data_IF_680667285280
#
_entry.id   IF_680667285280
#
_cell.length_a   1.000
_cell.length_b   1.000
_cell.length_c   1.000
_cell.angle_alpha   90.00
_cell.angle_beta   90.00
_cell.angle_gamma   90.00
#
_symmetry.space_group_name_H-M   'P 1'
#
loop_
_entity.id
_entity.type
_entity.pdbx_description
1 polymer ?
#
# COMPACT_ATOMS: atom_id res chain seq x y z
N UNK A 1 2.16 -46.05 -0.80
CA UNK A 1 2.32 -45.45 0.66
C UNK A 1 2.00 -43.83 -0.09
N UNK A 2 0.81 -43.56 0.51
CA UNK A 2 0.27 -41.94 0.76
C UNK A 2 1.22 -41.52 2.05
N UNK A 3 2.36 -40.54 1.45
CA UNK A 3 2.70 -39.82 2.29
C UNK A 3 1.91 -38.47 3.02
N UNK A 4 1.07 -38.57 3.98
CA UNK A 4 0.64 -37.86 5.06
C UNK A 4 1.65 -37.26 5.08
N UNK A 5 2.21 -35.54 4.40
CA UNK A 5 2.22 -34.29 5.01
C UNK A 5 1.82 -33.71 5.36
N UNK A 6 1.56 -33.26 6.78
CA UNK A 6 0.52 -32.51 7.54
C UNK A 6 1.35 -31.01 7.16
N UNK A 7 0.32 -30.62 6.36
CA UNK A 7 0.28 -28.95 6.01
C UNK A 7 -0.09 -28.26 6.88
N UNK A 8 0.65 -26.98 7.79
CA UNK A 8 0.75 -26.39 8.92
C UNK A 8 0.66 -25.08 9.05
N UNK A 9 -0.78 -24.17 8.24
CA UNK A 9 -0.87 -22.94 8.39
C UNK A 9 -0.30 -22.27 9.51
N UNK A 10 0.58 -21.44 9.36
CA UNK A 10 1.02 -20.69 9.95
C UNK A 10 0.11 -18.85 9.73
N UNK A 11 -0.29 -18.49 11.21
CA UNK A 11 -1.22 -17.30 11.34
C UNK A 11 -0.41 -16.61 11.85
N UNK A 12 0.32 -15.45 11.91
CA UNK A 12 1.08 -14.52 12.69
C UNK A 12 -0.04 -13.24 13.11
N UNK A 13 -0.59 -13.56 14.15
CA UNK A 13 -1.39 -11.74 14.66
C UNK A 13 -0.26 -10.92 15.87
N UNK A 14 0.04 -9.61 14.87
CA UNK A 14 0.65 -8.74 15.46
C UNK A 14 0.05 -7.34 16.18
N UNK A 15 -0.08 -7.50 17.62
CA UNK A 15 -0.76 -6.44 18.38
C UNK A 15 0.42 -5.01 18.24
N UNK A 16 -0.10 -4.23 17.96
CA UNK A 16 -0.09 -2.85 17.99
C UNK A 16 -0.31 -2.21 18.94
N UNK A 17 0.63 -1.77 19.87
CA UNK A 17 0.04 -1.03 21.28
C UNK A 17 0.69 0.36 20.84
N UNK A 18 1.51 1.12 19.83
CA UNK A 18 1.60 2.29 19.47
C UNK A 18 1.92 2.16 17.94
N UNK A 19 0.66 2.77 17.50
CA UNK A 19 0.58 2.88 15.58
C UNK A 19 1.62 3.73 15.40
N UNK A 20 2.28 5.13 15.99
CA UNK A 20 2.66 5.97 15.73
C UNK A 20 4.15 5.99 15.51
N UNK A 21 4.51 5.00 16.41
CA UNK A 21 5.95 4.12 16.47
C UNK A 21 6.13 2.86 15.33
N UNK A 22 5.38 2.81 13.90
CA UNK A 22 5.17 2.12 12.85
C UNK A 22 6.05 3.25 11.86
N UNK A 23 6.86 2.78 10.97
CA UNK A 23 7.35 3.39 10.35
C UNK A 23 6.58 3.32 9.01
N UNK A 24 6.43 3.59 7.76
CA UNK A 24 5.98 3.06 6.67
C UNK A 24 7.40 2.23 6.16
N UNK A 25 6.58 1.05 5.47
CA UNK A 25 7.15 -0.14 4.94
C UNK A 25 8.00 0.44 3.80
N UNK A 26 8.70 0.04 3.23
CA UNK A 26 9.48 0.59 1.69
C UNK A 26 9.31 -0.90 1.30
N UNK A 27 9.36 -1.11 0.20
CA UNK A 27 9.50 -2.70 -0.61
C UNK A 27 11.33 -2.69 -0.73
N UNK A 28 11.63 -1.97 -1.45
CA UNK A 28 13.45 -1.61 -1.04
C UNK A 28 13.89 -0.15 -0.59
N UNK A 29 14.92 -0.06 0.72
CA UNK A 29 15.06 0.85 1.13
C UNK A 29 15.28 2.03 0.29
N UNK A 30 16.12 2.10 -0.89
CA UNK A 30 16.12 3.19 -1.71
C UNK A 30 14.60 3.90 -2.33
N UNK A 31 13.95 3.02 -1.96
CA UNK A 31 12.24 3.93 -2.31
C UNK A 31 11.98 4.94 -1.42
N UNK A 32 12.64 4.69 -0.19
CA UNK A 32 12.48 5.91 1.03
C UNK A 32 12.94 7.36 0.31
N UNK A 33 13.59 6.84 -0.71
CA UNK A 33 14.40 8.47 -1.47
C UNK A 33 13.21 9.04 -2.46
N UNK A 34 12.51 8.17 -2.90
CA UNK A 34 11.82 8.25 -4.32
C UNK A 34 10.44 8.75 -4.15
N UNK A 35 10.05 8.17 -2.85
CA UNK A 35 8.68 8.48 -2.34
C UNK A 35 8.45 9.11 -1.25
N UNK A 36 8.24 10.26 -0.85
CA UNK A 36 8.29 10.66 0.57
C UNK A 36 6.55 11.31 1.03
N UNK A 37 6.02 10.44 1.87
CA UNK A 37 4.88 10.77 3.02
C UNK A 37 4.74 11.90 3.65
N UNK A 38 3.77 13.14 2.98
CA UNK A 38 3.17 13.74 4.05
C UNK A 38 2.06 13.30 4.73
N UNK A 39 0.97 12.33 4.55
CA UNK A 39 0.22 11.88 5.38
C UNK A 39 0.10 10.09 4.45
N UNK A 40 0.19 9.10 5.14
CA UNK A 40 -0.01 8.94 6.74
C UNK A 40 1.65 9.44 6.96
N UNK A 41 2.11 9.40 8.31
CA UNK A 41 3.33 9.45 8.48
C UNK A 41 3.73 7.98 9.17
N UNK A 42 2.92 7.36 9.38
CA UNK A 42 3.17 5.94 9.95
C UNK A 42 2.71 4.62 9.18
N UNK A 43 3.24 4.02 8.97
CA UNK A 43 2.82 2.36 8.30
C UNK A 43 1.88 1.82 8.57
N UNK A 44 1.04 2.22 9.80
CA UNK A 44 -0.05 1.42 10.37
C UNK A 44 -1.13 2.58 10.87
N UNK A 45 -2.33 2.11 10.64
CA UNK A 45 -3.57 2.83 10.59
C UNK A 45 -4.35 1.99 11.34
N UNK A 46 -5.69 2.54 12.64
CA UNK A 46 -6.36 1.58 12.78
C UNK A 46 -7.39 2.75 12.56
N UNK A 47 -8.53 2.65 11.94
CA UNK A 47 -9.92 3.54 11.26
C UNK A 47 -11.19 3.01 11.02
N UNK A 48 -12.42 3.70 11.52
CA UNK A 48 -13.51 2.76 11.32
C UNK A 48 -13.78 2.51 9.51
N UNK A 49 -14.45 1.62 9.55
CA UNK A 49 -15.11 1.26 8.02
C UNK A 49 -15.91 2.71 7.88
N UNK A 50 -15.80 2.67 6.67
CA UNK A 50 -16.06 4.38 5.90
C UNK A 50 -14.83 5.39 6.01
N UNK A 51 -13.95 5.54 7.19
CA UNK A 51 -13.12 6.30 7.13
C UNK A 51 -12.31 6.41 5.86
N UNK A 52 -12.64 7.86 5.64
CA UNK A 52 -11.34 8.15 4.25
C UNK A 52 -10.29 8.36 5.15
N UNK A 53 -9.11 7.49 4.46
CA UNK A 53 -7.66 7.16 4.62
C UNK A 53 -6.69 8.36 3.31
N UNK A 54 -6.21 9.42 3.79
CA UNK A 54 -5.77 10.52 3.21
C UNK A 54 -4.42 9.88 3.31
N UNK A 55 -3.88 9.87 1.88
CA UNK A 55 -3.02 9.78 1.19
C UNK A 55 -1.78 10.34 0.54
N UNK A 56 -0.93 11.79 0.87
CA UNK A 56 -0.27 12.68 0.51
C UNK A 56 1.07 12.60 0.36
N UNK A 57 1.46 12.95 -0.58
CA UNK A 57 3.31 12.93 -0.27
C UNK A 57 4.07 13.42 -2.00
N UNK A 58 5.27 13.76 -1.73
CA UNK A 58 5.85 14.06 -3.16
C UNK A 58 6.39 12.53 -4.13
N UNK A 59 6.94 12.88 -5.22
CA UNK A 59 7.78 11.88 -5.64
C UNK A 59 8.93 13.05 -6.24
N UNK A 60 10.40 11.91 -6.14
CA UNK A 60 11.58 12.73 -5.92
C UNK A 60 12.49 12.15 -7.15
N UNK A 61 11.67 11.15 -7.66
CA UNK A 61 12.52 10.39 -8.88
C UNK A 61 12.79 11.19 -10.33
N UNK A 62 14.09 11.67 -10.43
CA UNK A 62 13.78 12.99 -11.12
C UNK A 62 14.24 12.26 -13.21
N UNK A 63 14.61 10.75 -13.32
CA UNK A 63 14.87 10.68 -14.86
C UNK A 63 13.91 9.88 -15.44
N UNK A 64 13.13 9.11 -14.41
CA UNK A 64 12.39 7.59 -15.36
C UNK A 64 10.67 7.72 -14.94
N UNK A 65 10.50 8.81 -14.46
CA UNK A 65 8.99 8.54 -14.66
C UNK A 65 8.10 9.10 -16.16
N UNK A 66 7.27 8.29 -16.60
CA UNK A 66 6.46 8.24 -17.56
C UNK A 66 4.93 8.32 -17.67
N UNK A 67 4.74 8.26 -16.48
CA UNK A 67 3.12 8.74 -16.01
C UNK A 67 3.20 9.96 -14.57
N UNK A 68 2.34 10.86 -15.07
CA UNK A 68 1.93 11.59 -13.71
C UNK A 68 0.96 11.55 -12.83
N UNK A 69 1.26 10.23 -12.14
CA UNK A 69 0.54 9.28 -11.07
C UNK A 69 0.79 8.22 -10.63
N UNK A 70 0.17 8.27 -9.25
CA UNK A 70 0.58 7.31 -8.12
C UNK A 70 -0.64 5.86 -7.86
N UNK A 71 -0.81 5.03 -7.82
CA UNK A 71 -1.75 3.98 -7.46
C UNK A 71 -1.55 3.76 -6.02
N UNK A 72 -3.01 3.34 -5.46
CA UNK A 72 -3.29 2.86 -4.34
C UNK A 72 -4.58 1.83 -4.56
N UNK A 73 -3.60 0.72 -4.11
CA UNK A 73 -4.36 -1.05 -4.61
C UNK A 73 -4.58 -1.42 -3.03
N UNK A 74 -5.39 -1.79 -2.54
CA UNK A 74 -5.89 -2.17 -1.50
C UNK A 74 -5.70 -3.85 -1.56
N UNK A 75 -5.14 -4.72 -0.57
CA UNK A 75 -5.08 -6.37 -0.92
C UNK A 75 -5.66 -6.45 0.24
N UNK A 76 -6.36 -7.29 1.05
CA UNK A 76 -7.51 -7.49 1.97
C UNK A 76 -6.88 -9.27 2.39
N UNK A 77 -6.57 -9.43 3.96
CA UNK A 77 -6.26 -10.77 4.20
C UNK A 77 -7.29 -11.30 4.43
N UNK A 78 -7.19 -12.54 3.48
CA UNK A 78 -8.38 -13.46 3.60
C UNK A 78 -8.16 -15.09 2.93
N UNK A 79 -8.24 -15.72 3.96
CA UNK A 79 -8.15 -17.26 3.57
C UNK A 79 -6.26 -17.65 3.39
N UNK A 80 -5.98 -16.67 4.46
CA UNK A 80 -4.49 -17.52 4.78
C UNK A 80 -3.60 -16.39 4.26
N UNK A 81 -3.79 -15.43 2.89
CA UNK A 81 -3.01 -14.37 2.01
C UNK A 81 -3.99 -13.06 1.83
N UNK A 82 -2.83 -12.59 1.19
CA UNK A 82 -3.36 -10.91 0.82
C UNK A 82 -3.75 -10.64 -0.75
N UNK A 83 -5.10 -10.72 -0.26
CA UNK A 83 -5.73 -10.41 -2.10
C UNK A 83 -6.32 -9.58 -2.48
N UNK A 84 -6.16 -8.84 -3.89
CA UNK A 84 -6.32 -7.73 -4.26
C UNK A 84 -7.86 -7.50 -4.04
N UNK A 85 -8.48 -6.47 -3.50
CA UNK A 85 -9.46 -5.83 -2.82
C UNK A 85 -9.88 -4.62 -3.67
N UNK A 86 -11.00 -4.59 -4.86
CA UNK A 86 -11.66 -3.33 -5.14
C UNK A 86 -10.46 -2.72 -6.51
N UNK A 87 -11.07 -1.84 -6.95
CA UNK A 87 -10.04 -1.14 -7.90
C UNK A 87 -9.18 -0.34 -7.20
N UNK A 88 -7.99 -0.35 -8.00
CA UNK A 88 -6.72 0.72 -7.79
C UNK A 88 -7.64 2.46 -7.39
N UNK A 89 -7.04 2.62 -7.17
CA UNK A 89 -7.50 3.97 -7.12
C UNK A 89 -6.14 4.84 -7.83
N UNK A 90 -5.96 5.76 -8.82
CA UNK A 90 -5.37 6.28 -9.68
C UNK A 90 -5.30 7.90 -8.81
N UNK A 91 -4.35 8.55 -8.43
CA UNK A 91 -3.75 9.88 -8.00
C UNK A 91 -2.72 10.64 -8.84
N UNK A 92 -3.42 11.44 -9.14
CA UNK A 92 -2.85 12.42 -10.37
C UNK A 92 -1.77 13.57 -9.48
N UNK A 93 -0.49 13.65 -9.97
CA UNK A 93 0.58 14.36 -9.30
C UNK A 93 0.17 16.09 -9.88
N UNK A 94 0.43 16.68 -9.35
CA UNK A 94 0.62 18.32 -9.94
C UNK A 94 2.05 18.39 -10.34
N UNK A 95 2.47 19.69 -10.53
CA UNK A 95 3.58 20.13 -11.56
C UNK A 95 4.92 19.98 -10.61
N UNK A 96 4.93 19.80 -9.24
CA UNK A 96 5.97 20.01 -8.06
C UNK A 96 5.92 18.37 -7.88
N UNK A 97 5.47 17.51 -8.95
CA UNK A 97 5.29 15.89 -8.38
C UNK A 97 4.57 15.48 -7.06
N UNK A 98 3.80 16.14 -6.46
CA UNK A 98 3.12 16.48 -5.19
C UNK A 98 2.05 15.47 -5.50
N UNK A 99 1.60 14.35 -4.64
CA UNK A 99 0.05 13.46 -5.31
C UNK A 99 -1.11 14.03 -3.62
N UNK A 100 -2.02 13.79 -3.75
CA UNK A 100 -3.11 13.79 -2.55
C UNK A 100 -4.31 13.44 -2.94
N UNK A 101 -4.49 12.17 -2.34
CA UNK A 101 -6.15 10.96 -2.62
C UNK A 101 -6.54 10.72 -1.51
N UNK A 102 -7.06 10.03 -1.26
CA UNK A 102 -7.56 9.35 -0.41
C UNK A 102 -8.55 7.74 -0.43
N UNK A 103 -8.62 6.63 0.33
CA UNK A 103 -9.08 5.57 0.20
C UNK A 103 -10.06 5.71 1.20
N UNK A 104 -11.07 4.84 0.70
CA UNK A 104 -12.29 4.60 1.92
C UNK A 104 -12.67 2.77 2.14
N UNK A 105 -12.42 2.11 2.84
CA UNK A 105 -12.44 1.02 2.97
C UNK A 105 -13.62 0.71 3.95
N UNK A 106 -14.90 -0.05 3.26
CA UNK A 106 -16.20 -0.35 4.50
C UNK A 106 -16.34 -1.35 4.81
N UNK A 107 -15.50 -2.20 4.51
CA UNK A 107 -15.45 -3.75 5.13
C UNK A 107 -14.18 -3.38 6.17
N UNK A 108 -14.56 -3.94 7.77
CA UNK A 108 -14.16 -4.77 8.50
C UNK A 108 -12.89 -5.36 8.26
N UNK A 109 -11.33 -5.45 8.49
CA UNK A 109 -10.59 -6.43 8.28
C UNK A 109 -9.39 -5.90 8.37
N UNK A 110 -8.19 -6.54 7.99
CA UNK A 110 -6.89 -6.08 8.25
C UNK A 110 -6.41 -6.21 6.37
N UNK A 111 -5.84 -5.14 6.12
CA UNK A 111 -5.46 -4.55 5.15
C UNK A 111 -4.63 -4.15 4.63
N UNK A 112 -3.69 -4.56 3.56
CA UNK A 112 -2.30 -3.33 3.13
C UNK A 112 -2.98 -2.36 2.13
N UNK A 113 -2.63 -0.75 2.30
CA UNK A 113 -2.65 -0.12 1.23
C UNK A 113 -1.27 -0.22 0.40
N UNK A 114 -0.86 -1.08 -1.15
CA UNK A 114 0.10 -0.83 -1.64
C UNK A 114 -0.16 0.71 -2.58
N UNK A 115 1.23 1.36 -1.90
CA UNK A 115 1.67 2.43 -2.42
C UNK A 115 2.25 1.90 -4.22
N UNK A 116 1.53 2.28 -5.06
CA UNK A 116 2.29 2.01 -6.37
C UNK A 116 2.87 3.09 -7.20
N UNK A 117 4.09 3.25 -7.34
CA UNK A 117 4.88 3.78 -8.47
C UNK A 117 4.16 4.89 -9.38
N UNK A 118 4.39 5.78 -10.02
CA UNK A 118 4.44 5.94 -10.98
C UNK A 118 4.94 5.13 -12.35
N UNK A 119 4.27 4.55 -13.81
CA UNK A 119 4.94 4.06 -14.56
C UNK A 119 6.78 4.30 -14.47
N UNK A 120 7.86 3.45 -14.32
CA UNK A 120 9.28 3.66 -14.10
C UNK A 120 9.25 2.72 -14.42
N UNK A 121 11.16 2.58 -15.23
CA UNK A 121 11.47 1.48 -15.95
C UNK A 121 11.57 0.15 -15.05
N UNK A 122 10.53 -0.83 -15.30
CA UNK A 122 10.52 -2.23 -14.86
C UNK A 122 11.54 -3.23 -15.43
N UNK A 123 12.11 -3.15 -16.65
CA UNK A 123 12.90 -3.79 -17.50
C UNK A 123 11.69 -4.74 -18.01
N UNK A 124 11.82 -5.43 -19.56
CA UNK A 124 10.67 -5.85 -20.13
C UNK A 124 11.81 -5.50 -21.60
N UNK A 125 11.76 -6.71 -22.67
CA UNK A 125 11.97 -6.71 -24.38
C UNK A 125 11.10 -5.71 -24.91
N UNK A 126 9.60 -5.68 -24.78
CA UNK A 126 8.63 -5.00 -25.34
C UNK A 126 8.18 -3.81 -24.80
N UNK A 127 7.54 -4.22 -23.66
CA UNK A 127 7.30 -2.74 -22.23
C UNK A 127 7.81 -2.60 -21.08
N UNK A 128 9.50 -1.75 -21.18
CA UNK A 128 10.07 -1.99 -20.33
C UNK A 128 9.65 -1.12 -18.99
N UNK A 129 8.47 0.05 -19.28
CA UNK A 129 7.94 0.82 -18.37
C UNK A 129 6.52 -0.05 -17.46
N UNK A 130 6.49 0.73 -16.51
CA UNK A 130 5.32 -0.37 -15.69
C UNK A 130 5.38 0.18 -13.90
N UNK A 131 4.04 0.49 -14.15
CA UNK A 131 4.07 0.94 -11.70
C UNK A 131 4.47 -0.87 -11.08
N UNK A 132 5.33 -0.37 -10.36
CA UNK A 132 5.78 -0.89 -9.34
C UNK A 132 5.71 -0.91 -7.73
N UNK A 133 5.03 -1.54 -6.90
CA UNK A 133 5.40 -1.48 -5.41
C UNK A 133 6.53 -0.91 -4.84
N UNK A 134 5.97 0.30 -4.19
CA UNK A 134 7.32 0.76 -3.35
C UNK A 134 6.87 0.81 -2.22
N UNK A 135 5.49 1.40 -1.85
CA UNK A 135 5.57 1.17 0.12
C UNK A 135 4.50 1.09 0.31
N UNK A 136 3.96 -0.07 1.24
CA UNK A 136 3.04 -0.81 2.17
C UNK A 136 2.62 0.24 3.56
N UNK A 137 1.45 0.76 3.96
CA UNK A 137 0.44 0.70 4.92
C UNK A 137 -0.30 -0.41 5.12
N UNK A 138 -0.33 -1.02 6.00
CA UNK A 138 -1.11 -1.30 7.08
C UNK A 138 -1.98 -0.96 7.81
N UNK A 139 -3.42 -1.32 7.48
CA UNK A 139 -4.77 -0.28 8.05
C UNK A 139 -5.61 -1.95 8.15
N UNK A 140 -5.77 -1.49 9.70
CA UNK A 140 -6.96 -2.35 10.57
C UNK A 140 -8.23 -1.73 10.84
N UNK A 141 -8.96 -1.97 9.96
CA UNK A 141 -10.52 -1.70 9.52
C UNK A 141 -11.56 -2.27 11.11
N UNK A 142 -12.07 -1.11 11.64
CA UNK A 142 -12.59 -1.60 12.65
C UNK A 142 -14.19 -0.99 12.13
N UNK A 143 -15.16 -1.81 12.64
CA UNK A 143 -16.73 -1.87 12.46
C UNK A 143 -17.16 -0.85 12.84
N UNK A 144 -18.05 0.39 12.26
CA UNK A 144 -18.62 1.65 12.42
C UNK A 144 -19.41 1.24 13.24
N UNK A 145 -19.16 1.85 14.29
CA UNK A 145 -19.45 2.07 15.95
C UNK A 145 -21.38 1.99 15.37
N UNK A 146 -22.12 1.47 16.26
CA UNK A 146 -23.69 1.79 16.60
C UNK A 146 -23.13 3.64 17.01
#
# INVERSE_FOLDING_TARGET
MESDNPSADIIVNRIVKDPSLIPVRYVYDMYADDIVFNKPTQGYLRVQAGEAIDISGSVNMDEDIRSQVVGFQLTKFQNGDYQTSGKKTVVQMNENREFSGSVAINEPGNYLINILSPDVFAGGMTSPYGSTKWAEIAVEVMPKGK
#
